data_IF_209997865643
#
_entry.id   IF_209997865643
#
_cell.length_a   1.000
_cell.length_b   1.000
_cell.length_c   1.000
_cell.angle_alpha   90.00
_cell.angle_beta   90.00
_cell.angle_gamma   90.00
#
_symmetry.space_group_name_H-M   'P 1'
#
loop_
_entity.id
_entity.type
_entity.pdbx_description
1 polymer ?
#
# COMPACT_ATOMS: atom_id res chain seq x y z
N UNK A 1 -12.22 -23.27 -30.83
CA UNK A 1 -13.14 -23.26 -29.57
C UNK A 1 -12.74 -22.20 -28.31
N UNK A 2 -12.96 -20.78 -28.99
CA UNK A 2 -12.41 -20.02 -28.04
C UNK A 2 -13.45 -19.70 -26.50
N UNK A 3 -12.82 -19.60 -25.81
CA UNK A 3 -13.29 -19.82 -24.23
C UNK A 3 -12.46 -18.50 -23.84
N UNK A 4 -13.34 -17.43 -24.30
CA UNK A 4 -13.21 -16.29 -23.59
C UNK A 4 -14.18 -15.94 -22.37
N UNK A 5 -13.61 -16.67 -21.59
CA UNK A 5 -14.18 -15.99 -20.21
C UNK A 5 -13.99 -14.50 -19.52
N UNK A 6 -14.83 -13.73 -20.43
CA UNK A 6 -14.85 -12.56 -19.93
C UNK A 6 -14.90 -12.62 -18.16
N UNK A 7 -13.26 -11.93 -17.64
CA UNK A 7 -13.84 -11.61 -16.18
C UNK A 7 -14.32 -10.78 -16.17
N UNK A 8 -15.60 -11.16 -15.90
CA UNK A 8 -16.72 -9.52 -15.45
C UNK A 8 -15.64 -9.04 -13.83
N UNK A 9 -15.03 -8.06 -14.31
CA UNK A 9 -14.46 -7.20 -13.04
C UNK A 9 -15.91 -7.00 -11.95
N UNK A 10 -15.90 -7.20 -11.43
CA UNK A 10 -17.00 -7.28 -10.21
C UNK A 10 -16.50 -5.46 -9.75
N UNK A 11 -16.86 -4.57 -10.13
CA UNK A 11 -17.01 -3.22 -9.39
C UNK A 11 -16.43 -3.16 -8.35
N UNK A 12 -15.40 -2.23 -7.74
CA UNK A 12 -14.89 -2.75 -6.90
C UNK A 12 -15.14 -1.19 -5.60
N UNK A 13 -15.88 -1.31 -4.80
CA UNK A 13 -16.26 -0.51 -3.96
C UNK A 13 -15.57 -0.33 -2.66
N UNK A 14 -15.73 1.13 -2.03
CA UNK A 14 -14.91 1.34 -1.08
C UNK A 14 -16.11 2.08 -0.44
N UNK A 15 -15.79 2.36 1.14
CA UNK A 15 -16.20 2.79 2.22
C UNK A 15 -16.36 4.53 1.98
N UNK A 16 -16.87 5.13 2.03
CA UNK A 16 -16.43 7.01 1.78
C UNK A 16 -16.37 6.97 3.82
N UNK A 17 -15.10 8.30 3.85
CA UNK A 17 -14.76 8.84 4.91
C UNK A 17 -14.91 10.66 4.82
N UNK A 18 -15.07 10.92 6.01
CA UNK A 18 -14.63 12.22 6.22
C UNK A 18 -13.19 12.97 6.23
N UNK A 19 -13.34 14.24 6.35
CA UNK A 19 -12.12 15.35 6.96
C UNK A 19 -11.33 14.21 7.90
N UNK A 20 -12.14 14.10 8.45
CA UNK A 20 -11.68 13.22 10.37
C UNK A 20 -11.93 12.28 10.52
N UNK A 21 -11.03 11.30 9.60
CA UNK A 21 -10.89 9.69 9.22
C UNK A 21 -12.86 8.85 9.82
N UNK A 22 -13.47 9.66 10.19
CA UNK A 22 -14.64 8.91 10.15
C UNK A 22 -15.57 8.10 9.51
N UNK A 23 -15.67 6.98 9.48
CA UNK A 23 -16.45 6.43 8.20
C UNK A 23 -17.88 7.08 7.89
N UNK A 24 -18.30 7.90 6.80
CA UNK A 24 -19.58 8.05 6.21
C UNK A 24 -20.74 6.93 5.88
N UNK A 25 -21.80 6.75 6.44
CA UNK A 25 -22.52 5.83 6.88
C UNK A 25 -23.48 6.65 6.01
N UNK A 26 -23.60 5.65 4.76
CA UNK A 26 -24.60 5.80 3.76
C UNK A 26 -24.41 6.57 2.36
N UNK A 27 -22.98 6.17 2.23
CA UNK A 27 -22.26 6.70 1.04
C UNK A 27 -21.26 5.54 0.67
N UNK A 28 -20.64 5.36 -0.22
CA UNK A 28 -20.08 4.12 -1.00
C UNK A 28 -19.49 4.70 -2.39
N UNK A 29 -18.18 4.73 -2.40
CA UNK A 29 -17.35 5.22 -3.30
C UNK A 29 -17.49 3.69 -4.28
N UNK A 30 -16.87 3.79 -5.62
CA UNK A 30 -16.76 3.03 -6.74
C UNK A 30 -15.86 3.52 -7.53
N UNK A 31 -14.65 2.47 -6.92
CA UNK A 31 -13.43 2.93 -7.88
C UNK A 31 -13.63 3.41 -9.29
N UNK A 32 -12.35 3.93 -9.67
CA UNK A 32 -12.38 4.61 -11.34
C UNK A 32 -13.74 6.01 -11.37
N UNK A 33 -14.58 5.99 -10.59
CA UNK A 33 -15.81 7.39 -10.39
C UNK A 33 -14.81 8.68 -9.22
N UNK A 34 -15.67 9.89 -10.15
CA UNK A 34 -15.39 10.89 -9.45
C UNK A 34 -15.71 10.40 -7.43
N UNK A 35 -15.15 10.85 -6.77
CA UNK A 35 -15.15 11.30 -5.26
C UNK A 35 -15.41 12.37 -5.04
N UNK A 36 -16.71 12.57 -4.32
CA UNK A 36 -17.20 13.59 -3.97
C UNK A 36 -17.16 14.54 -3.07
N UNK A 37 -17.01 15.78 -3.01
CA UNK A 37 -15.90 16.74 -2.45
C UNK A 37 -16.50 16.83 -1.27
N UNK A 38 -15.47 16.89 -0.26
CA UNK A 38 -15.49 15.99 1.72
C UNK A 38 -15.35 15.05 1.81
N UNK A 39 -15.80 14.31 0.64
CA UNK A 39 -15.61 12.76 0.71
C UNK A 39 -14.15 12.30 0.78
N UNK A 40 -13.61 11.29 1.02
CA UNK A 40 -12.50 10.43 0.96
C UNK A 40 -12.35 8.86 0.80
N UNK A 41 -11.61 7.94 0.22
CA UNK A 41 -11.43 6.87 0.01
C UNK A 41 -9.82 6.71 1.04
N UNK A 42 -10.36 5.65 1.63
CA UNK A 42 -9.22 4.96 2.46
C UNK A 42 -7.75 3.96 1.37
N UNK A 43 -6.77 4.55 1.62
CA UNK A 43 -5.68 3.87 1.64
C UNK A 43 -4.69 3.13 2.62
N UNK A 44 -4.24 2.09 2.75
CA UNK A 44 -3.30 1.48 3.43
C UNK A 44 -1.96 1.33 3.02
N UNK A 45 -0.89 2.12 3.43
CA UNK A 45 1.08 1.65 2.85
C UNK A 45 1.40 1.05 4.50
N UNK A 46 2.14 -0.38 4.13
CA UNK A 46 2.85 -0.88 5.24
C UNK A 46 4.40 -0.68 4.66
N UNK A 47 5.25 0.04 6.00
CA UNK A 47 6.53 -0.23 5.57
C UNK A 47 6.93 -1.86 6.21
N UNK A 48 7.97 -2.33 5.40
CA UNK A 48 8.13 -3.55 6.23
C UNK A 48 9.57 -3.62 6.42
N UNK A 49 9.77 -3.60 7.64
CA UNK A 49 11.26 -3.77 8.34
C UNK A 49 11.65 -5.08 8.49
N UNK A 50 12.54 -5.73 8.38
CA UNK A 50 13.44 -6.95 8.97
C UNK A 50 13.77 -6.87 9.74
N UNK A 51 13.86 -7.61 11.23
CA UNK A 51 14.97 -7.74 12.10
C UNK A 51 16.19 -7.19 12.04
N UNK A 52 16.78 -7.75 11.22
CA UNK A 52 18.15 -6.94 11.05
C UNK A 52 18.53 -5.87 10.25
N UNK A 53 17.19 -5.05 10.30
CA UNK A 53 17.34 -3.54 10.15
C UNK A 53 16.86 -3.48 8.43
N UNK A 54 17.24 -4.18 7.64
CA UNK A 54 17.21 -3.37 5.97
C UNK A 54 15.35 -3.34 6.15
N UNK A 55 15.08 -3.03 5.04
CA UNK A 55 13.63 -2.41 4.16
C UNK A 55 13.65 -3.28 3.13
N UNK A 56 12.43 -3.43 2.86
CA UNK A 56 11.64 -3.78 1.46
C UNK A 56 11.74 -2.80 0.86
N UNK A 57 12.15 -2.77 -0.54
CA UNK A 57 11.44 -1.95 -1.38
C UNK A 57 10.78 -2.93 -2.72
N UNK A 58 9.72 -2.58 -3.15
CA UNK A 58 8.97 -3.30 -4.22
C UNK A 58 9.01 -2.77 -5.69
N UNK A 59 9.25 -3.12 -6.44
CA UNK A 59 9.82 -2.32 -7.56
C UNK A 59 7.85 -2.86 -8.89
N UNK A 60 7.64 -1.52 -8.84
CA UNK A 60 6.21 -0.99 -9.91
C UNK A 60 6.13 -1.82 -11.22
N UNK A 61 5.31 -2.49 -11.73
CA UNK A 61 5.20 -3.21 -13.09
C UNK A 61 5.08 -1.53 -13.79
N UNK A 62 5.80 -2.39 -15.06
CA UNK A 62 5.72 -1.21 -16.00
C UNK A 62 4.22 -0.79 -16.81
N UNK A 63 3.61 -1.27 -16.52
CA UNK A 63 1.96 -1.11 -16.95
C UNK A 63 1.51 -0.08 -15.98
N UNK A 64 1.86 -0.18 -14.60
CA UNK A 64 1.27 1.02 -13.99
C UNK A 64 1.81 2.27 -13.78
N UNK A 65 1.28 3.41 -13.16
CA UNK A 65 1.47 4.53 -12.90
C UNK A 65 2.81 4.44 -12.71
N UNK A 66 3.82 5.44 -12.71
CA UNK A 66 5.23 5.53 -12.38
C UNK A 66 6.11 3.93 -12.50
N UNK A 67 5.67 3.05 -13.64
CA UNK A 67 5.72 1.75 -13.51
C UNK A 67 7.64 1.80 -13.72
N UNK A 68 8.27 1.09 -13.33
CA UNK A 68 9.73 0.52 -13.12
C UNK A 68 10.38 1.52 -11.73
N UNK A 69 9.80 2.03 -11.27
CA UNK A 69 10.24 2.95 -9.57
C UNK A 69 9.85 2.37 -8.84
N UNK A 70 10.48 2.03 -7.63
CA UNK A 70 10.28 1.29 -6.24
C UNK A 70 9.63 2.34 -5.28
N UNK A 71 8.78 1.46 -4.98
CA UNK A 71 8.17 2.00 -3.15
C UNK A 71 8.49 1.30 -2.05
N UNK A 72 8.63 1.94 -0.90
CA UNK A 72 8.81 1.48 0.07
C UNK A 72 7.97 0.93 0.92
N UNK A 73 6.52 0.63 0.66
CA UNK A 73 5.67 0.00 1.25
C UNK A 73 4.59 -0.97 -0.04
N UNK A 74 3.94 -1.69 0.57
CA UNK A 74 3.02 -2.16 -0.06
C UNK A 74 1.61 -1.97 0.65
N UNK A 75 0.58 -1.57 -0.01
CA UNK A 75 -0.80 -1.09 -0.03
C UNK A 75 -1.58 -0.80 -0.93
N UNK A 76 -2.72 -0.30 -0.79
CA UNK A 76 -3.59 -0.34 -1.54
C UNK A 76 -5.17 0.17 -0.97
N UNK A 77 -6.35 0.21 -1.49
CA UNK A 77 -7.21 0.69 -1.46
C UNK A 77 -8.10 -0.08 -0.69
N UNK A 78 -8.74 0.42 0.42
CA UNK A 78 -9.39 -0.90 1.41
C UNK A 78 -10.94 -0.94 0.99
N UNK A 79 -11.44 -1.97 0.99
CA UNK A 79 -12.86 -2.41 0.35
C UNK A 79 -13.55 -2.26 1.47
N UNK A 80 -14.87 -1.99 1.01
CA UNK A 80 -16.17 -1.75 1.26
C UNK A 80 -16.22 -2.66 2.43
N UNK A 81 -16.51 -2.15 3.63
CA UNK A 81 -16.81 -2.88 4.70
C UNK A 81 -15.45 -3.34 5.42
N UNK A 82 -14.36 -2.78 4.81
CA UNK A 82 -12.95 -3.67 4.87
C UNK A 82 -12.58 -2.79 6.55
N UNK A 83 -11.67 -2.90 7.74
CA UNK A 83 -10.95 -2.36 8.37
C UNK A 83 -9.61 -1.34 8.34
N UNK A 84 -9.00 -0.61 8.33
CA UNK A 84 -7.73 -0.12 7.75
C UNK A 84 -6.63 -1.40 8.34
N UNK A 85 -6.65 -1.99 9.45
CA UNK A 85 -5.99 -3.03 9.39
C UNK A 85 -6.03 -4.34 9.16
N UNK A 86 -7.16 -4.72 8.55
CA UNK A 86 -7.94 -6.02 7.61
C UNK A 86 -6.87 -5.70 6.18
N UNK A 87 -7.41 -4.49 5.94
CA UNK A 87 -6.83 -3.83 4.42
C UNK A 87 -5.25 -4.33 4.22
N UNK A 88 -4.55 -3.72 5.45
CA UNK A 88 -3.25 -3.43 5.42
C UNK A 88 -2.54 -5.13 5.92
N UNK A 89 -3.30 -5.68 6.16
CA UNK A 89 -3.00 -7.77 6.34
C UNK A 89 -2.84 -7.92 4.92
N UNK A 90 -4.06 -7.48 4.33
CA UNK A 90 -4.63 -8.63 2.84
C UNK A 90 -3.53 -7.93 1.82
N UNK A 91 -3.73 -6.76 2.02
CA UNK A 91 -2.40 -5.92 1.12
C UNK A 91 -0.88 -6.38 0.94
N UNK A 92 -0.97 -6.51 2.21
CA UNK A 92 1.03 -7.25 2.49
C UNK A 92 0.94 -8.25 2.33
N UNK A 93 -0.07 -9.41 2.37
CA UNK A 93 -0.11 -10.75 1.76
C UNK A 93 -0.24 -10.49 0.15
N UNK A 94 -1.07 -9.76 -0.24
CA UNK A 94 -1.09 -10.04 -2.03
C UNK A 94 0.28 -9.62 -2.75
N UNK A 95 0.87 -8.62 -2.21
CA UNK A 95 1.58 -7.78 -2.80
C UNK A 95 3.04 -8.39 -2.43
N UNK A 96 3.07 -9.26 -1.13
CA UNK A 96 4.77 -9.92 -1.07
C UNK A 96 4.80 -10.96 -0.49
N UNK A 97 3.45 -11.45 -0.26
CA UNK A 97 3.42 -12.89 0.37
C UNK A 97 4.09 -13.36 1.84
N UNK A 98 3.57 -11.89 2.38
CA UNK A 98 3.86 -12.00 4.12
C UNK A 98 2.85 -12.20 4.67
N UNK A 99 2.47 -12.99 5.34
CA UNK A 99 1.43 -13.28 6.05
C UNK A 99 1.82 -12.87 8.12
N UNK A 100 1.27 -12.28 8.12
CA UNK A 100 1.21 -11.68 9.79
C UNK A 100 0.04 -11.09 10.13
N UNK A 101 -0.45 -10.59 11.60
CA UNK A 101 -1.41 -9.80 12.02
C UNK A 101 -0.85 -8.61 13.16
N UNK A 102 0.23 -8.83 13.23
CA UNK A 102 1.01 -7.82 13.72
C UNK A 102 1.67 -6.89 13.26
N UNK A 103 0.78 -5.96 12.79
CA UNK A 103 0.76 -4.34 12.11
C UNK A 103 0.68 -3.42 12.84
N UNK A 104 1.46 -1.97 13.47
CA UNK A 104 1.16 -1.20 14.09
C UNK A 104 1.22 -0.21 13.50
N UNK A 105 -0.02 0.81 13.61
CA UNK A 105 -0.29 1.85 13.08
C UNK A 105 0.61 2.95 13.40
N UNK A 106 1.53 3.58 12.26
CA UNK A 106 2.59 4.71 12.58
C UNK A 106 1.81 6.00 12.47
N UNK A 107 1.20 6.26 11.42
CA UNK A 107 0.46 7.20 11.23
C UNK A 107 -0.61 7.53 10.03
N UNK A 108 -1.19 8.72 9.96
CA UNK A 108 -2.39 9.18 9.05
C UNK A 108 -2.23 10.14 8.91
N UNK A 109 -2.38 10.55 7.27
CA UNK A 109 -2.22 11.71 6.46
C UNK A 109 -3.77 11.54 5.52
N UNK A 110 -3.85 12.71 5.15
CA UNK A 110 -4.82 13.61 4.04
C UNK A 110 -4.34 13.93 2.70
N UNK A 111 -4.67 13.69 1.89
CA UNK A 111 -3.89 14.37 0.33
C UNK A 111 -5.28 13.83 -0.41
N UNK A 112 -5.46 15.20 -1.33
CA UNK A 112 -6.37 14.88 -2.21
C UNK A 112 -7.94 14.69 -1.50
N UNK A 113 -8.36 13.52 -2.08
CA UNK A 113 -9.74 13.08 -1.53
C UNK A 113 -8.99 11.38 -1.32
N UNK A 114 -8.12 11.42 -0.38
CA UNK A 114 -7.88 10.11 -0.13
C UNK A 114 -7.23 10.30 1.14
N UNK A 115 -7.34 9.52 1.93
CA UNK A 115 -7.03 9.22 3.13
C UNK A 115 -6.06 8.03 3.42
N UNK A 116 -4.61 8.41 3.81
CA UNK A 116 -3.62 7.30 4.27
C UNK A 116 -4.00 6.77 5.75
N UNK A 117 -3.58 5.40 5.93
CA UNK A 117 -3.31 5.08 6.75
C UNK A 117 -2.16 4.14 7.17
N UNK A 118 -1.01 4.71 7.69
CA UNK A 118 0.35 3.90 7.49
C UNK A 118 0.67 2.96 8.97
N UNK A 119 0.91 1.88 8.30
CA UNK A 119 1.39 0.49 9.37
C UNK A 119 3.06 0.55 9.03
N UNK A 120 3.27 -0.19 10.18
CA UNK A 120 4.54 -0.67 10.37
C UNK A 120 4.30 -2.30 10.74
N UNK A 121 5.35 -2.92 9.62
CA UNK A 121 5.30 -4.68 9.70
C UNK A 121 6.69 -5.27 10.24
N UNK A 122 7.38 -5.49 11.17
CA UNK A 122 8.81 -5.74 11.53
C UNK A 122 8.51 -7.60 11.40
N UNK A 123 9.03 -7.72 10.21
CA UNK A 123 9.17 -9.45 10.19
C UNK A 123 11.05 -10.07 10.32
N UNK A 124 10.62 -11.39 10.70
CA UNK A 124 11.95 -12.22 10.51
C UNK A 124 11.79 -13.15 9.39
N UNK A 125 10.83 -13.12 8.45
CA UNK A 125 10.71 -13.51 7.32
C UNK A 125 11.96 -13.69 6.34
N UNK A 126 11.55 -14.86 5.64
CA UNK A 126 13.28 -15.51 5.00
C UNK A 126 12.80 -14.68 3.15
N UNK A 127 13.74 -13.65 3.50
CA UNK A 127 14.08 -12.68 2.39
C UNK A 127 14.52 -13.08 1.18
N UNK A 128 14.35 -14.36 0.53
CA UNK A 128 14.50 -14.80 -0.56
C UNK A 128 13.02 -15.27 -1.23
N UNK A 129 11.98 -15.54 0.10
CA UNK A 129 10.62 -15.84 -0.38
C UNK A 129 9.39 -14.33 -0.47
N UNK A 130 9.60 -13.31 -0.82
CA UNK A 130 8.62 -12.85 -1.19
C UNK A 130 8.65 -12.62 -2.53
N UNK A 131 6.91 -13.16 -2.54
CA UNK A 131 5.95 -13.58 -3.93
C UNK A 131 5.87 -12.01 -4.22
N UNK A 132 5.97 -11.95 -5.74
CA UNK A 132 5.47 -10.56 -6.38
C UNK A 132 4.20 -10.65 -7.19
N UNK A 133 3.40 -10.09 -6.88
CA UNK A 133 1.71 -9.68 -7.55
C UNK A 133 2.24 -9.85 -9.25
N UNK A 134 1.36 -10.20 -9.40
CA UNK A 134 0.85 -10.01 -11.21
C UNK A 134 0.55 -8.86 -11.87
N UNK A 135 1.42 -8.27 -12.22
CA UNK A 135 0.68 -6.82 -13.04
C UNK A 135 0.85 -5.57 -12.14
N UNK A 136 1.35 -6.11 -10.65
CA UNK A 136 1.29 -4.92 -9.40
C UNK A 136 3.23 -4.47 -9.63
N UNK A 137 3.80 -5.75 -9.43
CA UNK A 137 5.04 -5.58 -8.55
C UNK A 137 6.12 -6.48 -9.87
N UNK A 138 7.23 -6.35 -10.38
CA UNK A 138 8.33 -7.01 -11.04
C UNK A 138 9.61 -7.50 -10.46
N UNK A 139 9.75 -6.86 -9.16
CA UNK A 139 11.05 -7.18 -8.37
C UNK A 139 10.93 -6.58 -7.43
N UNK A 140 12.18 -7.31 -5.96
CA UNK A 140 12.26 -6.53 -4.93
C UNK A 140 13.86 -6.47 -4.85
N UNK A 141 13.85 -5.75 -3.49
CA UNK A 141 15.15 -5.93 -2.72
C UNK A 141 14.99 -5.62 -1.47
N UNK A 142 16.24 -5.62 -0.47
CA UNK A 142 16.08 -5.17 0.52
C UNK A 142 17.35 -4.29 1.11
N UNK A 143 17.00 -3.08 1.31
CA UNK A 143 17.79 -2.27 1.46
C UNK A 143 18.27 -1.49 3.16
N UNK A 144 19.25 -0.98 3.33
CA UNK A 144 19.49 -0.45 4.53
C UNK A 144 18.59 0.69 4.62
N UNK A 145 18.61 1.54 5.94
CA UNK A 145 17.86 2.69 5.91
C UNK A 145 18.18 3.77 5.45
N UNK A 146 20.03 3.90 5.16
CA UNK A 146 20.66 5.21 4.70
C UNK A 146 20.08 4.91 3.33
N UNK A 147 20.23 4.08 2.04
CA UNK A 147 19.84 3.30 1.28
C UNK A 147 18.46 4.08 0.90
N UNK A 148 18.07 3.95 1.77
CA UNK A 148 16.07 4.13 1.90
C UNK A 148 15.84 5.39 1.49
N UNK A 149 16.48 6.44 3.05
CA UNK A 149 16.45 7.53 2.82
C UNK A 149 17.22 8.56 1.70
N UNK A 150 18.28 7.91 0.95
CA UNK A 150 19.28 8.73 -0.08
C UNK A 150 18.12 8.55 -1.48
N UNK A 151 17.25 7.41 -1.43
CA UNK A 151 16.82 7.42 -2.72
C UNK A 151 15.92 8.76 -3.50
N UNK A 152 16.55 8.82 -4.62
CA UNK A 152 15.71 10.14 -5.52
C UNK A 152 14.35 10.14 -5.62
N UNK A 153 14.09 10.90 -5.62
CA UNK A 153 12.68 11.55 -6.26
C UNK A 153 12.35 11.07 -7.57
N UNK A 154 13.20 10.53 -8.48
CA UNK A 154 13.01 9.74 -9.77
C UNK A 154 12.99 8.28 -9.67
N UNK A 155 13.48 7.60 -8.44
CA UNK A 155 13.87 6.54 -8.28
C UNK A 155 12.85 5.83 -6.93
N UNK A 156 12.07 6.91 -6.29
CA UNK A 156 11.17 6.42 -5.42
C UNK A 156 9.75 7.05 -5.36
N UNK A 157 8.31 6.11 -5.92
CA UNK A 157 7.41 6.65 -5.91
C UNK A 157 6.75 7.55 -5.37
N UNK A 158 6.64 7.51 -3.90
CA UNK A 158 6.34 8.45 -2.16
C UNK A 158 7.33 8.82 -1.33
N UNK A 159 7.97 10.17 -1.63
CA UNK A 159 8.22 10.91 -0.57
C UNK A 159 7.67 10.44 0.78
N UNK A 160 6.60 10.46 0.99
CA UNK A 160 5.51 10.58 1.81
C UNK A 160 6.18 9.49 2.69
N UNK A 161 6.60 8.00 2.40
CA UNK A 161 7.27 7.22 3.13
C UNK A 161 8.83 7.13 3.29
N UNK A 162 9.25 7.87 2.88
CA UNK A 162 11.00 8.54 3.18
C UNK A 162 10.97 9.57 4.67
N UNK A 163 9.93 10.16 4.48
CA UNK A 163 9.82 11.14 5.44
C UNK A 163 9.58 10.15 7.15
N UNK A 164 8.25 9.51 6.73
CA UNK A 164 7.82 8.57 8.07
C UNK A 164 9.10 8.11 8.62
N UNK A 165 9.65 7.44 7.64
CA UNK A 165 11.47 6.64 8.23
C UNK A 165 12.03 7.21 9.10
N UNK A 166 12.17 8.73 8.37
CA UNK A 166 13.04 9.54 8.60
C UNK A 166 12.52 10.16 10.16
N UNK A 167 11.18 10.36 10.07
CA UNK A 167 11.06 10.91 11.57
C UNK A 167 10.34 10.20 12.66
N UNK A 168 10.05 8.65 12.13
CA UNK A 168 10.07 8.12 13.65
C UNK A 168 11.40 7.29 14.27
N UNK A 169 12.40 7.53 13.50
CA UNK A 169 13.99 6.92 13.69
C UNK A 169 13.68 5.80 13.37
N UNK A 170 12.93 4.64 12.54
CA UNK A 170 12.70 3.53 12.58
C UNK A 170 13.93 2.89 11.84
#
# INVERSE_FOLDING_TARGET
INRNLRRYSRMETWDAYDKDFNKVHNATLIRGEAIPEGLFHLVCDIIVKHTDGSYLLMQRDRCKQFGGMWEATAGGSALQNESPLDCAIRELQEETGIRTDNLVEVGRERSNDTIYVEFLCVTNCNKDCITLQDGETIAYKWVSRSELVSLKKSELVTERMQKFIEELQL
#
